data_IF_990775201978
#
_entry.id   IF_990775201978
#
_cell.length_a   1.000
_cell.length_b   1.000
_cell.length_c   1.000
_cell.angle_alpha   90.00
_cell.angle_beta   90.00
_cell.angle_gamma   90.00
#
_symmetry.space_group_name_H-M   'P 1'
#
loop_
_entity.id
_entity.type
_entity.pdbx_description
1 polymer ?
#
# COMPACT_ATOMS: atom_id res chain seq x y z
N UNK A 1 -21.51 -10.23 25.12
CA UNK A 1 -20.49 -10.23 24.06
C UNK A 1 -19.66 -9.54 24.59
N UNK A 2 -18.59 -10.18 24.61
CA UNK A 2 -17.06 -9.44 25.05
C UNK A 2 -16.63 -8.37 23.59
N UNK A 3 -16.58 -6.85 24.36
CA UNK A 3 -15.97 -6.20 23.62
C UNK A 3 -14.75 -5.92 23.55
N UNK A 4 -14.22 -5.08 22.20
CA UNK A 4 -12.70 -5.03 22.16
C UNK A 4 -12.30 -3.70 22.68
N UNK A 5 -11.54 -2.92 23.55
CA UNK A 5 -10.97 -1.56 23.83
C UNK A 5 -10.76 -1.11 22.58
N UNK A 6 -10.90 -0.15 22.12
CA UNK A 6 -10.89 0.64 20.75
C UNK A 6 -9.45 1.25 20.64
N UNK A 7 -9.08 1.34 21.67
CA UNK A 7 -7.47 1.81 22.10
C UNK A 7 -6.51 0.74 21.46
N UNK A 8 -6.88 -0.39 22.50
CA UNK A 8 -6.46 -1.71 21.81
C UNK A 8 -6.26 -1.97 20.64
N UNK A 9 -7.13 -1.66 19.94
CA UNK A 9 -7.34 -1.65 18.11
C UNK A 9 -6.49 -0.96 17.47
N UNK A 10 -6.43 -0.02 17.85
CA UNK A 10 -5.66 1.26 17.36
C UNK A 10 -4.36 1.27 17.21
N UNK A 11 -3.96 0.82 19.10
CA UNK A 11 -2.17 0.32 18.85
C UNK A 11 -2.42 -1.02 17.97
N UNK A 12 -2.64 -1.72 17.67
CA UNK A 12 -2.20 -2.72 16.95
C UNK A 12 -2.75 -2.44 15.22
N UNK A 13 -3.66 -1.85 14.50
CA UNK A 13 -3.32 -1.17 13.55
C UNK A 13 -2.68 -0.24 13.50
N UNK A 14 -1.79 0.32 13.96
CA UNK A 14 -0.72 1.34 13.94
C UNK A 14 0.59 0.83 13.89
N UNK A 15 0.89 -0.37 14.42
CA UNK A 15 1.67 -1.25 14.17
C UNK A 15 1.74 -2.04 13.43
N UNK A 16 0.76 -2.74 13.33
CA UNK A 16 0.82 -3.54 12.06
C UNK A 16 0.63 -2.60 10.56
N UNK A 17 0.26 -1.35 10.27
CA UNK A 17 0.38 -0.58 9.46
C UNK A 17 2.03 0.15 9.35
N UNK A 18 3.05 0.45 10.32
CA UNK A 18 4.08 1.09 10.42
C UNK A 18 5.10 -0.50 9.72
N UNK A 19 4.82 -1.75 10.23
CA UNK A 19 4.99 -2.98 10.03
C UNK A 19 4.63 -3.30 8.66
N UNK A 20 4.23 -2.93 7.97
CA UNK A 20 3.82 -3.05 6.41
C UNK A 20 4.46 -2.15 5.57
N UNK A 21 4.45 -0.91 6.36
CA UNK A 21 4.82 -0.23 5.19
C UNK A 21 6.45 0.53 5.62
N UNK A 22 7.15 0.55 6.75
CA UNK A 22 8.20 1.09 7.13
C UNK A 22 8.98 0.20 8.21
N UNK A 23 8.93 -0.57 9.31
CA UNK A 23 9.68 -0.55 10.61
C UNK A 23 8.81 -2.17 11.09
N UNK A 24 9.87 -3.12 10.78
CA UNK A 24 9.54 -4.61 11.33
C UNK A 24 9.25 -4.67 12.78
N UNK A 25 7.77 -4.58 12.81
CA UNK A 25 7.26 -5.28 14.63
C UNK A 25 7.48 -6.68 14.83
N UNK A 26 7.64 -7.47 13.51
CA UNK A 26 7.08 -8.86 14.11
C UNK A 26 5.82 -9.59 13.65
N UNK A 27 4.66 -9.05 13.66
CA UNK A 27 3.50 -9.32 13.64
C UNK A 27 3.55 -10.66 12.19
N UNK A 28 3.77 -10.24 11.21
CA UNK A 28 3.63 -10.85 9.90
C UNK A 28 4.78 -10.77 9.30
N UNK A 29 5.95 -9.93 9.24
CA UNK A 29 6.87 -9.84 7.72
C UNK A 29 8.27 -10.02 8.61
N UNK A 30 9.20 -10.44 7.54
CA UNK A 30 10.47 -10.84 8.13
C UNK A 30 11.08 -9.65 8.20
N UNK A 31 12.30 -9.76 8.35
CA UNK A 31 13.23 -8.89 8.45
C UNK A 31 13.38 -7.46 7.30
N UNK A 32 13.59 -6.70 6.64
CA UNK A 32 14.21 -5.87 5.50
C UNK A 32 13.12 -6.20 4.74
N UNK A 33 11.50 -6.42 5.06
CA UNK A 33 10.46 -6.96 3.97
C UNK A 33 9.23 -6.25 4.25
N UNK A 34 9.51 -4.57 4.76
CA UNK A 34 8.71 -3.84 5.00
C UNK A 34 8.00 -2.86 3.10
N UNK A 35 7.64 -2.47 2.93
CA UNK A 35 7.31 -2.16 1.49
C UNK A 35 8.35 -1.04 0.98
N UNK A 36 8.39 0.00 1.97
CA UNK A 36 9.34 1.02 1.66
C UNK A 36 10.96 0.35 1.35
N UNK A 37 10.89 -0.64 3.01
CA UNK A 37 13.00 -1.35 2.65
C UNK A 37 12.88 -2.21 1.13
N UNK A 38 11.41 -2.76 0.85
CA UNK A 38 11.59 -3.43 -0.38
C UNK A 38 11.98 -2.69 -1.43
N UNK A 39 11.41 -1.29 -1.67
CA UNK A 39 11.74 -0.17 -2.46
C UNK A 39 12.35 0.07 -2.96
N UNK A 40 13.37 0.50 -1.81
CA UNK A 40 15.03 1.18 -1.76
C UNK A 40 15.43 0.39 -2.76
N UNK A 41 15.87 -0.55 -3.39
CA UNK A 41 16.58 -1.12 -4.21
C UNK A 41 16.29 -1.44 -5.66
N UNK A 42 14.99 -1.02 -6.32
CA UNK A 42 14.69 -1.13 -7.52
C UNK A 42 14.90 -0.36 -8.43
N UNK A 43 15.34 -0.45 -9.17
CA UNK A 43 15.68 0.48 -10.25
C UNK A 43 14.50 0.64 -11.43
N UNK A 44 14.38 1.75 -11.89
CA UNK A 44 13.46 2.38 -13.10
C UNK A 44 13.34 0.96 -14.45
N UNK A 45 14.86 0.12 -14.58
CA UNK A 45 14.49 -0.80 -15.32
C UNK A 45 14.23 -1.91 -15.01
N UNK A 46 14.36 -2.15 -13.68
CA UNK A 46 13.43 -3.78 -13.32
C UNK A 46 11.85 -3.33 -13.13
N UNK A 47 11.94 -1.83 -12.41
CA UNK A 47 10.31 -1.89 -12.08
C UNK A 47 8.96 -1.75 -13.64
N UNK A 48 10.05 -1.81 -14.82
CA UNK A 48 9.39 -2.06 -15.86
C UNK A 48 9.42 -2.68 -16.26
N UNK A 49 9.77 -4.07 -15.98
CA UNK A 49 9.91 -5.18 -16.74
C UNK A 49 8.34 -6.16 -16.53
N UNK A 50 7.76 -6.77 -17.37
CA UNK A 50 6.82 -7.62 -17.06
C UNK A 50 7.14 -8.70 -16.87
N UNK A 51 6.47 -9.42 -15.73
CA UNK A 51 6.71 -10.14 -14.35
C UNK A 51 6.91 -11.50 -15.51
N UNK A 52 7.50 -12.35 -15.25
CA UNK A 52 6.79 -13.90 -16.16
C UNK A 52 6.43 -13.37 -17.82
N UNK A 53 6.65 -12.10 -18.39
CA UNK A 53 6.51 -11.51 -19.53
C UNK A 53 5.29 -11.37 -19.85
N UNK A 54 4.31 -11.10 -19.23
CA UNK A 54 2.70 -11.47 -19.43
C UNK A 54 1.85 -10.67 -17.97
N UNK A 55 2.67 -10.60 -16.75
CA UNK A 55 2.37 -9.93 -15.12
C UNK A 55 2.16 -7.98 -15.39
N UNK A 56 2.03 -7.83 -14.52
CA UNK A 56 2.24 -6.12 -14.68
C UNK A 56 3.75 -5.99 -13.64
N UNK A 57 4.02 -4.68 -14.37
CA UNK A 57 5.37 -4.63 -13.82
C UNK A 57 5.41 -4.27 -12.56
N UNK A 58 6.07 -4.12 -11.65
CA UNK A 58 6.40 -3.37 -10.35
C UNK A 58 6.36 -1.88 -10.31
N UNK A 59 6.29 -0.93 -11.26
CA UNK A 59 5.84 -0.18 -11.28
C UNK A 59 4.28 0.30 -10.99
N UNK A 60 3.93 -0.36 -12.03
CA UNK A 60 2.30 -0.80 -12.28
C UNK A 60 1.17 -1.13 -10.15
N UNK A 61 2.30 -2.24 -9.47
CA UNK A 61 1.86 -2.51 -8.68
C UNK A 61 2.49 -1.53 -7.68
N UNK A 62 2.99 -0.88 -7.54
CA UNK A 62 3.43 0.18 -6.55
C UNK A 62 2.37 1.35 -7.10
N UNK A 63 2.24 1.73 -7.99
CA UNK A 63 0.95 3.13 -8.35
C UNK A 63 -0.19 2.62 -8.13
N UNK A 64 -0.46 0.68 -8.33
CA UNK A 64 -1.89 0.86 -7.42
C UNK A 64 -2.13 0.97 -6.38
N UNK A 65 -0.85 0.52 -5.27
CA UNK A 65 -0.95 1.21 -4.31
C UNK A 65 -1.02 2.11 -3.46
N UNK A 66 -0.33 3.23 -4.71
CA UNK A 66 -0.54 4.10 -4.10
C UNK A 66 -1.82 5.07 -4.13
N UNK A 67 -2.23 4.51 -5.72
CA UNK A 67 -3.77 4.84 -6.13
C UNK A 67 -5.20 4.04 -5.03
N UNK A 68 -4.64 3.12 -4.73
CA UNK A 68 -5.54 2.83 -3.37
C UNK A 68 -5.31 3.34 -2.63
N UNK A 69 -5.05 3.98 -1.82
CA UNK A 69 -4.52 4.63 -0.34
C UNK A 69 -5.04 6.37 -1.21
N UNK A 70 -4.86 6.67 -1.90
CA UNK A 70 -5.59 7.91 -2.50
C UNK A 70 -7.30 7.86 -2.45
N UNK A 71 -7.89 6.52 -2.95
CA UNK A 71 -9.09 6.38 -3.00
C UNK A 71 -9.47 5.89 -1.77
N UNK A 72 -8.64 5.44 -1.11
CA UNK A 72 -9.28 5.00 0.58
C UNK A 72 -9.19 6.64 1.58
N UNK A 73 -8.69 7.56 1.35
CA UNK A 73 -8.69 8.86 1.89
C UNK A 73 -9.86 9.40 1.43
N UNK A 74 -10.71 9.43 -0.22
CA UNK A 74 -11.05 10.11 -0.56
C UNK A 74 -12.67 9.58 0.08
N UNK A 75 -12.72 8.10 0.49
CA UNK A 75 -13.75 7.28 0.89
C UNK A 75 -14.24 7.83 2.00
N UNK A 76 -13.05 7.82 2.70
CA UNK A 76 -12.86 7.94 3.81
C UNK A 76 -13.65 9.67 4.69
N UNK A 77 -13.80 10.55 3.56
CA UNK A 77 -14.19 11.68 3.58
C UNK A 77 -15.24 11.97 3.09
N UNK A 78 -16.13 11.01 2.02
CA UNK A 78 -16.93 11.44 1.58
C UNK A 78 -17.24 9.44 1.18
N UNK A 79 -18.66 9.31 1.79
CA UNK A 79 -18.60 7.62 1.05
C UNK A 79 -19.20 7.23 -0.17
N UNK A 80 -19.62 8.85 -0.76
CA UNK A 80 -19.86 8.25 -2.17
C UNK A 80 -18.83 9.42 -3.28
N UNK A 81 -17.83 8.82 -2.98
CA UNK A 81 -16.53 8.98 -4.00
C UNK A 81 -16.54 9.05 -5.41
N UNK A 82 -15.75 9.67 -6.50
CA UNK A 82 -16.05 9.10 -7.83
C UNK A 82 -16.34 7.69 -7.94
N UNK A 83 -16.40 7.41 -9.36
CA UNK A 83 -15.95 5.79 -9.29
C UNK A 83 -14.84 5.66 -9.67
N UNK A 84 -13.90 4.89 -9.10
CA UNK A 84 -12.52 4.84 -9.84
C UNK A 84 -12.51 3.47 -11.07
N UNK A 85 -11.30 4.43 -11.53
CA UNK A 85 -10.88 3.33 -12.64
C UNK A 85 -9.92 2.25 -12.33
N UNK A 86 -9.69 1.34 -11.76
CA UNK A 86 -9.04 0.34 -10.76
C UNK A 86 -8.02 -0.08 -12.24
N UNK A 87 -8.90 -0.39 -13.47
CA UNK A 87 -7.89 -0.98 -14.08
C UNK A 87 -6.81 -0.18 -15.44
N UNK A 88 -7.54 1.40 -14.78
CA UNK A 88 -6.63 2.28 -15.68
C UNK A 88 -5.17 1.97 -15.75
N UNK A 89 -4.51 1.63 -14.01
CA UNK A 89 -3.10 1.51 -14.09
C UNK A 89 -2.31 0.45 -14.92
N UNK A 90 -3.16 -0.62 -14.62
CA UNK A 90 -2.48 -1.63 -15.56
C UNK A 90 -2.20 -1.77 -17.19
N UNK A 91 -3.51 -1.18 -17.67
CA UNK A 91 -3.30 -0.62 -19.06
C UNK A 91 -2.39 0.20 -19.21
N UNK A 92 -1.73 1.12 -18.60
CA UNK A 92 -1.38 2.55 -18.88
C UNK A 92 0.16 2.65 -17.56
N UNK A 93 0.43 2.26 -16.39
CA UNK A 93 2.12 1.88 -16.42
C UNK A 93 2.41 0.91 -16.98
N UNK A 94 3.41 1.15 -17.68
CA UNK A 94 4.33 -0.17 -18.17
C UNK A 94 5.93 0.13 -17.97
N UNK A 95 6.55 1.04 -18.46
CA UNK A 95 7.44 1.35 -19.05
C UNK A 95 7.71 2.57 -17.51
N UNK A 96 8.85 3.00 -17.30
CA UNK A 96 9.05 4.40 -16.46
C UNK A 96 10.30 4.40 -16.61
N UNK A 97 10.81 6.11 -16.75
CA UNK A 97 11.72 6.79 -16.80
C UNK A 97 11.85 6.61 -15.20
N UNK A 98 13.49 6.71 -14.82
CA UNK A 98 14.08 7.03 -13.11
C UNK A 98 13.50 8.13 -12.18
N UNK A 99 12.82 9.13 -13.14
CA UNK A 99 12.23 10.05 -12.97
C UNK A 99 10.46 9.66 -12.36
N UNK A 100 9.87 9.09 -13.59
CA UNK A 100 8.47 8.40 -13.28
C UNK A 100 8.74 7.38 -12.20
N UNK A 101 9.69 6.98 -11.97
CA UNK A 101 9.60 5.76 -10.78
C UNK A 101 9.60 6.55 -9.49
N UNK A 102 11.14 7.71 -9.37
CA UNK A 102 10.79 7.77 -7.96
C UNK A 102 9.58 8.85 -7.83
N UNK A 103 8.34 9.62 -9.13
CA UNK A 103 7.24 10.02 -8.56
C UNK A 103 6.74 9.15 -8.00
N UNK A 104 6.27 7.43 -8.63
CA UNK A 104 5.61 6.94 -8.22
C UNK A 104 5.53 6.76 -6.46
N UNK A 105 7.24 6.11 -6.36
CA UNK A 105 7.47 6.12 -4.89
C UNK A 105 7.32 7.19 -3.82
N UNK A 106 7.48 8.27 -4.13
CA UNK A 106 7.25 9.89 -3.45
C UNK A 106 5.67 9.81 -3.23
N UNK A 107 4.30 9.39 -4.51
CA UNK A 107 3.39 9.27 -4.42
C UNK A 107 2.78 8.55 -3.24
N UNK A 108 3.42 7.08 -3.34
CA UNK A 108 3.13 6.14 -2.16
C UNK A 108 3.25 6.55 -0.94
N UNK A 109 4.41 6.98 -0.94
CA UNK A 109 5.15 7.93 0.90
C UNK A 109 4.47 8.83 1.02
N UNK A 110 3.97 10.11 -0.01
CA UNK A 110 2.75 11.16 0.60
C UNK A 110 1.51 10.06 1.09
N UNK A 111 0.69 9.56 0.38
CA UNK A 111 -0.08 9.38 0.34
C UNK A 111 -0.79 8.23 1.67
N UNK A 112 0.31 7.29 2.00
CA UNK A 112 0.44 6.74 3.24
C UNK A 112 0.64 7.75 4.40
N UNK A 113 1.11 8.64 4.52
CA UNK A 113 1.49 9.72 5.17
C UNK A 113 0.12 10.38 5.55
N UNK A 114 -0.65 10.64 4.62
CA UNK A 114 -2.00 11.00 4.50
C UNK A 114 -2.81 9.95 5.13
N UNK A 115 -2.78 9.18 4.73
CA UNK A 115 -3.46 7.83 5.95
C UNK A 115 -3.34 8.00 7.08
N UNK A 116 -2.36 7.55 7.64
CA UNK A 116 -1.61 7.86 8.72
C UNK A 116 -2.14 8.96 10.06
N UNK A 117 -2.32 9.85 9.29
CA UNK A 117 -2.37 11.21 9.91
C UNK A 117 -4.49 11.51 9.95
N UNK A 118 -4.77 10.99 8.80
CA UNK A 118 -6.35 10.73 8.70
C UNK A 118 -6.77 9.74 9.72
N UNK A 119 -6.01 8.68 9.99
CA UNK A 119 -6.34 7.55 11.15
C UNK A 119 -6.11 7.84 12.60
N UNK A 120 -4.85 8.85 12.79
CA UNK A 120 -4.70 9.87 14.11
C UNK A 120 -5.58 10.56 14.26
N UNK A 121 -6.48 11.51 13.45
CA UNK A 121 -7.60 12.54 13.47
C UNK A 121 -8.49 12.02 13.86
N UNK A 122 -9.15 10.80 13.02
CA UNK A 122 -10.66 10.09 13.19
C UNK A 122 -10.93 10.89 14.90
N UNK A 123 -12.18 11.50 14.74
CA UNK A 123 -12.60 11.79 16.06
C UNK A 123 -13.04 9.62 16.85
N UNK A 124 -13.68 9.40 15.86
CA UNK A 124 -14.42 7.94 16.57
C UNK A 124 -13.91 6.89 15.59
N UNK A 125 -14.20 6.05 15.74
CA UNK A 125 -13.61 4.53 15.37
C UNK A 125 -15.05 3.98 15.97
N UNK A 126 -16.22 4.07 15.48
CA UNK A 126 -17.63 4.04 15.56
C UNK A 126 -18.25 3.47 14.39
N UNK A 127 -17.90 3.13 13.59
CA UNK A 127 -18.70 2.29 12.41
C UNK A 127 -17.51 1.13 11.88
N UNK A 128 -18.48 0.39 11.74
CA UNK A 128 -18.35 -1.13 10.79
C UNK A 128 -17.19 -0.75 9.69
N UNK A 129 -17.46 0.19 8.77
CA UNK A 129 -16.86 0.72 7.60
C UNK A 129 -15.65 1.40 8.15
N UNK A 130 -15.30 2.48 8.95
CA UNK A 130 -14.19 2.96 8.86
C UNK A 130 -13.25 1.94 9.78
N UNK A 131 -13.35 0.76 10.35
CA UNK A 131 -13.05 -0.35 10.73
C UNK A 131 -12.32 -0.82 9.44
N UNK A 132 -13.51 -1.47 8.73
CA UNK A 132 -12.74 -1.86 7.57
C UNK A 132 -12.04 -1.73 6.24
N UNK A 133 -11.97 -0.51 6.48
CA UNK A 133 -11.58 0.73 5.79
C UNK A 133 -9.81 0.51 6.26
N UNK A 134 -9.73 0.76 7.54
CA UNK A 134 -8.38 0.49 8.24
C UNK A 134 -7.65 -0.74 7.69
N UNK A 135 -8.45 -1.93 7.87
CA UNK A 135 -7.96 -2.89 7.69
C UNK A 135 -7.61 -3.81 6.07
N UNK A 136 -8.81 -3.09 5.39
CA UNK A 136 -8.65 -2.88 4.34
C UNK A 136 -6.88 -2.50 3.56
N UNK A 137 -6.56 -1.07 4.16
CA UNK A 137 -5.32 -0.69 3.81
C UNK A 137 -3.81 -1.65 4.25
N UNK A 138 -4.03 -1.97 5.70
CA UNK A 138 -3.24 -2.84 5.79
C UNK A 138 -2.87 -4.58 4.54
N UNK A 139 -4.31 -5.28 4.65
CA UNK A 139 -4.58 -6.45 3.50
C UNK A 139 -3.81 -5.99 2.41
N UNK A 140 -4.53 -4.82 1.71
CA UNK A 140 -4.37 -4.76 0.55
C UNK A 140 -2.97 -4.14 0.08
N UNK A 141 -2.81 -3.95 0.82
CA UNK A 141 -0.87 -3.21 0.89
C UNK A 141 -0.07 -4.61 1.09
N UNK A 142 -0.50 -5.42 2.03
CA UNK A 142 0.90 -7.00 2.30
C UNK A 142 0.11 -7.93 1.18
N UNK A 143 -0.81 -7.71 0.59
CA UNK A 143 -1.29 -8.95 -0.76
C UNK A 143 -0.47 -8.01 -1.90
N UNK A 144 -0.21 -6.72 -2.12
CA UNK A 144 0.68 -6.22 -3.07
C UNK A 144 2.26 -6.46 -2.89
N UNK A 145 2.57 -5.99 -1.52
CA UNK A 145 4.15 -6.40 -1.09
C UNK A 145 4.60 -7.61 -1.36
N UNK A 146 3.92 -8.85 -0.91
CA UNK A 146 3.99 -10.11 -1.50
C UNK A 146 4.24 -10.47 -2.83
N UNK A 147 3.48 -9.71 -3.78
CA UNK A 147 3.47 -9.90 -5.13
C UNK A 147 4.56 -9.04 -5.75
N UNK A 148 5.01 -8.10 -5.10
CA UNK A 148 6.13 -6.93 -5.09
C UNK A 148 7.42 -7.97 -5.24
N UNK A 149 7.57 -8.80 -4.34
CA UNK A 149 8.76 -9.47 -3.59
C UNK A 149 8.87 -10.58 -4.83
N UNK A 150 8.06 -11.43 -4.67
CA UNK A 150 7.95 -13.01 -5.61
C UNK A 150 8.38 -12.33 -6.84
N UNK A 151 7.81 -10.86 -7.51
CA UNK A 151 8.66 -10.67 -8.79
C UNK A 151 9.54 -10.29 -8.69
N UNK A 152 10.42 -9.37 -7.48
CA UNK A 152 11.97 -9.43 -7.15
C UNK A 152 12.53 -10.59 -7.32
N UNK A 153 12.10 -11.36 -6.62
CA UNK A 153 12.69 -12.81 -6.64
C UNK A 153 12.90 -13.52 -8.25
N UNK A 154 11.87 -13.09 -8.73
CA UNK A 154 11.85 -13.66 -10.35
C UNK A 154 12.22 -12.92 -11.28
N UNK A 155 12.64 -11.62 -10.91
CA UNK A 155 13.45 -10.86 -11.88
C UNK A 155 14.58 -10.56 -11.75
N UNK A 156 15.32 -11.19 -10.37
CA UNK A 156 16.57 -11.26 -9.73
C UNK A 156 17.40 -12.36 -9.74
N UNK A 157 16.38 -13.52 -10.32
CA UNK A 157 16.90 -15.11 -10.35
C UNK A 157 18.13 -15.45 -11.83
#
# INVERSE_FOLDING_TARGET
MSSIQSEHFMKVLFALLDETFDNIHGFYLDRNASLFETLVNITADEASIPVGGKCATLAAQVKHVAFHLDYIEKYFRDPNPPQADWGGIWRTVNRVTPEEWQSIQSELRTNYNRILNLFKTAPAWSSEDEIGIAIAVVVHTAYHLGEIRQALCILRS
#
